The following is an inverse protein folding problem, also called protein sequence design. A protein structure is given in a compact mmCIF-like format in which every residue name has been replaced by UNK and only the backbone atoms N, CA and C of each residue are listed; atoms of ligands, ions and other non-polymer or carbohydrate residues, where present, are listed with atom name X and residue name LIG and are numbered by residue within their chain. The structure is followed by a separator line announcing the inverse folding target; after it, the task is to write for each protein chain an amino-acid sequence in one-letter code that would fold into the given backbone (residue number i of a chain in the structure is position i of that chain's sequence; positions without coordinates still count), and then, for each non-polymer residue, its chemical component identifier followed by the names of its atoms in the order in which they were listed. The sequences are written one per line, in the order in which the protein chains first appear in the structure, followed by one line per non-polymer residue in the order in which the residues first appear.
data_IF_085045910576
#
_entry.id   IF_085045910576
#
_cell.length_a   1.000
_cell.length_b   1.000
_cell.length_c   1.000
_cell.angle_alpha   90.00
_cell.angle_beta   90.00
_cell.angle_gamma   90.00
#
_symmetry.space_group_name_H-M   'P 1'
#
loop_
_entity.id
_entity.type
_entity.pdbx_description
1 polymer ?
#
# COMPACT_ATOMS: atom_id res chain seq x y z
N UNK A 1 -5.72 1.75 17.42
CA UNK A 1 -4.79 2.76 17.53
C UNK A 1 -3.22 1.58 16.92
N UNK A 2 -2.62 2.70 16.04
CA UNK A 2 -1.21 2.09 15.56
C UNK A 2 0.00 2.45 16.10
N UNK A 3 0.32 1.07 16.48
CA UNK A 3 2.24 0.78 17.05
C UNK A 3 3.00 1.29 16.11
N UNK A 4 3.70 2.22 16.89
CA UNK A 4 5.19 2.44 15.65
C UNK A 4 5.83 1.91 15.52
N UNK A 5 6.29 1.09 16.65
CA UNK A 5 7.15 -0.32 16.70
C UNK A 5 6.86 -1.31 15.07
N UNK A 6 5.44 -1.75 15.33
CA UNK A 6 5.06 -2.38 14.35
C UNK A 6 5.64 -1.67 12.71
N UNK A 7 5.31 -0.66 12.68
CA UNK A 7 5.32 -0.07 11.63
C UNK A 7 6.84 0.15 11.25
N UNK A 8 7.47 0.57 12.16
CA UNK A 8 9.33 0.42 12.08
C UNK A 8 9.91 -0.84 11.88
N UNK A 9 9.19 -1.85 12.17
CA UNK A 9 9.52 -3.39 11.74
C UNK A 9 9.31 -3.79 10.36
N UNK A 10 8.07 -3.07 9.73
CA UNK A 10 8.34 -2.66 8.64
C UNK A 10 9.38 -1.80 8.11
N UNK A 11 9.03 -0.97 8.27
CA UNK A 11 10.11 0.10 7.42
C UNK A 11 11.76 -0.31 7.63
N UNK A 12 11.99 -0.89 8.64
CA UNK A 12 13.80 -1.47 8.49
C UNK A 12 13.81 -2.37 7.86
N UNK A 13 12.54 -3.07 6.80
CA UNK A 13 12.80 -3.93 5.86
C UNK A 13 12.69 -3.60 4.26
N UNK A 14 12.54 -1.78 4.34
CA UNK A 14 12.15 -1.46 2.91
C UNK A 14 13.79 -0.79 2.33
N UNK A 15 14.44 -1.81 2.16
CA UNK A 15 15.61 -1.77 1.55
C UNK A 15 16.17 -3.05 0.57
N UNK A 16 16.76 -2.68 -0.68
CA UNK A 16 17.11 -3.68 -1.11
C UNK A 16 18.06 -4.59 -1.09
N UNK A 17 18.91 -4.63 -0.06
CA UNK A 17 18.79 -6.21 0.81
C UNK A 17 18.23 -6.98 1.94
N UNK A 18 16.85 -6.28 2.98
CA UNK A 18 16.25 -7.04 3.33
C UNK A 18 14.57 -6.84 2.69
N UNK A 19 14.51 -6.10 1.52
CA UNK A 19 12.85 -6.49 1.36
C UNK A 19 12.56 -7.59 0.86
N UNK A 20 11.08 -7.94 1.39
CA UNK A 20 10.41 -8.89 0.95
C UNK A 20 9.04 -8.63 -0.54
N UNK A 21 9.17 -7.03 -0.91
CA UNK A 21 8.44 -6.94 -2.21
C UNK A 21 8.76 -8.01 -2.98
N UNK A 22 7.16 -8.29 -3.57
CA UNK A 22 7.32 -9.34 -4.96
C UNK A 22 6.70 -9.14 -5.96
N UNK A 23 6.15 -7.73 -5.58
CA UNK A 23 5.61 -7.06 -7.20
C UNK A 23 5.34 -5.72 -6.84
N UNK A 24 5.40 -4.96 -7.66
CA UNK A 24 5.01 -3.49 -7.69
C UNK A 24 4.26 -3.76 -9.51
N UNK A 25 3.02 -2.82 -8.98
CA UNK A 25 1.95 -2.44 -10.27
C UNK A 25 1.83 -0.96 -10.16
N UNK A 26 2.00 -0.16 -11.15
CA UNK A 26 1.36 1.11 -11.36
C UNK A 26 0.52 1.79 -12.50
N UNK A 27 -0.35 2.55 -12.57
CA UNK A 27 -0.93 3.24 -13.44
C UNK A 27 -0.45 4.63 -13.58
N UNK A 28 -0.19 5.42 -14.55
CA UNK A 28 -0.01 6.49 -15.18
C UNK A 28 -1.91 7.47 -15.20
N UNK A 29 -1.94 8.59 -14.57
CA UNK A 29 -3.18 9.04 -14.80
C UNK A 29 -2.90 10.81 -14.77
N UNK A 30 -3.82 11.17 -16.17
CA UNK A 30 -3.68 12.33 -16.46
C UNK A 30 -4.65 13.29 -15.47
N UNK A 31 -4.59 14.57 -15.29
CA UNK A 31 -5.44 15.40 -14.38
C UNK A 31 -6.62 15.14 -14.93
N UNK A 32 -7.10 14.42 -15.48
CA UNK A 32 -9.15 13.66 -15.57
C UNK A 32 -9.23 13.00 -15.00
N UNK A 33 -7.98 12.26 -14.67
CA UNK A 33 -7.84 10.56 -13.66
C UNK A 33 -7.75 9.45 -15.15
N UNK A 34 -7.93 10.00 -16.02
CA UNK A 34 -7.64 8.99 -17.62
C UNK A 34 -6.56 8.41 -17.69
N UNK A 35 -6.61 6.36 -17.62
CA UNK A 35 -5.51 6.23 -17.59
C UNK A 35 -4.27 6.54 -18.89
N UNK A 36 -3.14 6.74 -18.68
CA UNK A 36 -2.32 7.30 -19.79
C UNK A 36 -1.20 5.82 -19.94
N UNK A 37 -1.20 4.90 -19.02
CA UNK A 37 -0.52 3.59 -19.12
C UNK A 37 -0.24 3.22 -18.11
N UNK A 38 -0.14 2.15 -17.78
CA UNK A 38 -0.03 1.05 -17.23
C UNK A 38 1.51 -0.06 -16.56
N UNK A 39 1.84 -0.73 -15.54
CA UNK A 39 2.84 -1.57 -15.49
C UNK A 39 2.77 -2.90 -14.61
N UNK A 40 3.03 -3.60 -14.94
CA UNK A 40 3.02 -4.68 -13.51
C UNK A 40 4.10 -5.37 -13.75
N UNK A 41 4.91 -5.31 -12.14
CA UNK A 41 6.41 -5.94 -12.54
C UNK A 41 6.94 -6.89 -11.44
N UNK A 42 7.42 -7.78 -11.42
CA UNK A 42 8.01 -8.70 -10.57
C UNK A 42 9.02 -7.37 -10.10
N UNK A 43 9.27 -7.90 -8.59
CA UNK A 43 9.99 -6.10 -7.58
C UNK A 43 11.44 -6.48 -8.04
N UNK A 44 11.51 -7.72 -8.40
CA UNK A 44 13.12 -8.37 -8.46
C UNK A 44 13.47 -8.11 -9.63
N UNK A 45 12.91 -7.95 -10.65
CA UNK A 45 12.99 -7.55 -12.13
C UNK A 45 13.87 -6.20 -12.31
N UNK A 46 13.11 -5.30 -11.23
CA UNK A 46 13.37 -3.66 -11.52
C UNK A 46 14.87 -3.56 -11.35
N UNK A 47 15.93 -2.87 -11.57
CA UNK A 47 16.90 -2.86 -11.59
C UNK A 47 17.18 -2.21 -9.59
N UNK A 48 18.64 -2.40 -9.48
CA UNK A 48 19.03 -1.85 -8.07
C UNK A 48 18.88 -0.09 -7.77
N UNK A 49 18.69 0.50 -8.73
CA UNK A 49 18.70 2.10 -8.53
C UNK A 49 16.88 2.19 -8.72
N UNK A 50 16.46 1.32 -9.61
CA UNK A 50 14.86 1.56 -9.41
C UNK A 50 14.39 1.02 -7.94
N UNK A 51 14.46 -0.42 -7.92
CA UNK A 51 14.14 -0.61 -6.53
C UNK A 51 14.16 0.12 -5.10
N UNK A 52 15.54 0.62 -5.00
CA UNK A 52 15.77 1.63 -3.87
C UNK A 52 14.65 2.69 -4.14
N UNK A 53 14.52 3.71 -5.15
CA UNK A 53 13.31 4.75 -5.41
C UNK A 53 12.32 4.10 -4.75
N UNK A 54 11.69 2.98 -5.36
CA UNK A 54 10.63 2.49 -5.25
C UNK A 54 9.94 2.28 -3.76
N UNK A 55 11.61 1.84 -2.85
CA UNK A 55 11.22 1.24 -2.17
C UNK A 55 11.36 2.49 -0.67
N UNK A 56 11.51 3.70 -1.32
CA UNK A 56 11.58 5.14 -0.60
C UNK A 56 10.49 5.32 -0.78
N UNK A 57 9.51 5.27 -1.89
CA UNK A 57 8.33 5.84 -1.93
C UNK A 57 7.46 4.49 -1.43
N UNK A 58 7.08 4.04 -1.13
CA UNK A 58 6.54 2.72 -0.30
C UNK A 58 6.94 3.25 1.02
N UNK A 59 7.89 3.24 1.24
CA UNK A 59 7.93 3.11 2.95
C UNK A 59 7.62 4.88 3.56
N UNK A 60 7.21 5.90 2.57
CA UNK A 60 6.70 6.80 2.74
C UNK A 60 5.32 6.97 4.30
N UNK A 61 4.83 5.46 3.70
CA UNK A 61 3.36 4.85 4.12
C UNK A 61 3.56 4.85 5.65
N UNK A 62 4.09 3.72 5.73
CA UNK A 62 4.24 3.20 7.51
C UNK A 62 5.17 4.28 8.29
N UNK A 63 6.17 4.93 7.17
CA UNK A 63 7.32 5.93 8.20
C UNK A 63 6.81 6.81 8.34
N UNK A 64 5.53 7.37 8.31
CA UNK A 64 4.27 8.50 8.60
C UNK A 64 4.39 8.34 10.33
N UNK A 65 4.42 9.50 10.34
CA UNK A 65 3.45 9.83 11.78
C UNK A 65 2.16 9.20 12.39
N UNK A 66 2.38 8.07 13.14
CA UNK A 66 1.24 7.28 13.81
C UNK A 66 0.34 7.86 14.51
N UNK A 67 -0.94 7.51 14.07
CA UNK A 67 -2.15 7.99 14.84
C UNK A 67 -2.51 9.62 14.38
N UNK A 68 -1.68 10.20 13.87
CA UNK A 68 -0.98 11.58 12.68
C UNK A 68 -1.83 11.89 11.21
N UNK A 69 -0.56 11.49 10.72
CA UNK A 69 -0.42 11.42 9.13
C UNK A 69 -0.76 9.83 8.74
N UNK A 70 -0.82 8.82 9.23
CA UNK A 70 -0.91 7.26 8.99
C UNK A 70 -2.05 7.38 10.29
N UNK A 71 -3.29 7.02 9.61
CA UNK A 71 -4.54 6.92 10.62
C UNK A 71 -5.67 5.47 10.41
N UNK A 72 -5.86 4.18 11.47
CA UNK A 72 -6.14 3.66 10.91
C UNK A 72 -8.07 3.45 11.09
N UNK A 73 -8.45 2.93 10.14
CA UNK A 73 -9.83 2.81 9.94
C UNK A 73 -10.31 1.65 9.42
N UNK A 74 -11.29 1.04 10.15
CA UNK A 74 -12.36 -0.06 10.38
C UNK A 74 -13.37 0.10 9.17
N UNK A 75 -13.55 -1.26 8.00
CA UNK A 75 -14.17 -1.08 6.60
C UNK A 75 -15.95 -0.90 7.36
N UNK A 76 -16.93 -0.95 7.33
CA UNK A 76 -18.34 -0.75 7.55
C UNK A 76 -18.42 -2.36 6.86
N UNK A 77 -19.36 -2.79 7.80
CA UNK A 77 -19.72 -4.17 7.25
C UNK A 77 -20.70 -4.49 6.31
N UNK A 78 -21.51 -3.49 5.84
CA UNK A 78 -21.96 -2.90 4.81
C UNK A 78 -21.04 -3.28 3.12
N UNK A 79 -19.85 -2.38 3.69
CA UNK A 79 -18.61 -2.21 2.51
C UNK A 79 -17.73 -4.03 2.52
N UNK A 80 -18.52 -5.16 2.97
CA UNK A 80 -18.12 -6.20 2.69
C UNK A 80 -18.75 -7.06 1.47
N UNK A 81 -20.28 -6.69 1.64
CA UNK A 81 -21.19 -7.67 1.43
C UNK A 81 -21.41 -7.93 -0.03
N UNK A 82 -20.94 -6.28 -1.40
CA UNK A 82 -21.35 -6.74 -2.76
C UNK A 82 -19.97 -5.39 -2.88
N UNK A 83 -19.83 -6.03 -4.31
CA UNK A 83 -18.29 -5.19 -5.08
C UNK A 83 -17.61 -3.68 -4.78
N UNK A 84 -17.40 -4.22 -3.37
CA UNK A 84 -16.30 -2.78 -3.04
C UNK A 84 -15.04 -2.90 -2.97
N UNK A 85 -14.68 -1.86 -3.18
CA UNK A 85 -12.94 -1.71 -3.46
C UNK A 85 -12.69 -2.62 -2.12
N UNK A 86 -13.23 -2.96 -0.56
CA UNK A 86 -12.64 -3.82 0.05
C UNK A 86 -11.98 -4.97 -0.41
N UNK A 87 -13.42 -5.90 -1.16
CA UNK A 87 -12.82 -7.25 -2.03
C UNK A 87 -12.24 -7.49 -3.08
N UNK A 88 -11.50 -5.64 -3.82
CA UNK A 88 -10.95 -5.47 -4.79
C UNK A 88 -9.96 -5.85 -4.66
N UNK A 89 -9.85 -4.97 -3.01
CA UNK A 89 -7.88 -4.70 -2.30
C UNK A 89 -7.70 -6.49 -1.55
N UNK A 90 -8.91 -7.27 -1.54
CA UNK A 90 -8.49 -8.77 -1.04
C UNK A 90 -8.08 -9.51 -1.69
N UNK A 91 -8.68 -9.12 -3.27
CA UNK A 91 -8.31 -10.05 -4.94
C UNK A 91 -6.95 -9.35 -5.26
N UNK A 92 -7.06 -8.51 -5.04
CA UNK A 92 -5.66 -7.92 -5.49
C UNK A 92 -4.23 -8.41 -4.65
N UNK A 93 -4.45 -8.13 -3.20
CA UNK A 93 -3.85 -9.24 -2.48
C UNK A 93 -3.32 -10.67 -2.75
N UNK A 94 -4.68 -11.21 -2.75
CA UNK A 94 -4.40 -12.84 -2.96
C UNK A 94 -3.85 -12.94 -4.37
N UNK A 95 -4.10 -12.19 -5.06
CA UNK A 95 -3.13 -12.85 -6.30
C UNK A 95 -2.24 -12.52 -6.49
N UNK A 96 -1.58 -11.77 -5.60
CA UNK A 96 -0.44 -11.13 -5.58
C UNK A 96 0.03 -9.82 -6.81
N UNK A 97 -0.76 -9.13 -7.03
CA UNK A 97 -1.07 -8.21 -8.04
C UNK A 97 -0.71 -8.52 -9.40
N UNK A 98 -0.94 -10.80 -9.58
CA UNK A 98 -0.75 -10.96 -10.69
C UNK A 98 -2.08 -10.82 -11.98
N UNK A 99 -3.06 -10.27 -11.11
CA UNK A 99 -4.14 -10.19 -12.36
C UNK A 99 -4.58 -8.29 -12.69
N UNK A 100 -4.13 -8.28 -13.77
CA UNK A 100 -4.02 -7.42 -14.53
C UNK A 100 -5.07 -6.75 -14.80
N UNK A 101 -6.65 -7.49 -14.94
CA UNK A 101 -8.11 -6.82 -14.92
C UNK A 101 -8.03 -5.95 -13.20
N UNK A 102 -7.70 -6.80 -12.35
CA UNK A 102 -8.06 -6.33 -10.95
C UNK A 102 -7.40 -4.78 -10.79
N UNK A 103 -6.07 -5.07 -11.35
CA UNK A 103 -5.36 -3.51 -11.47
C UNK A 103 -5.92 -2.55 -11.99
N UNK A 104 -6.76 -2.77 -13.28
CA UNK A 104 -7.33 -1.80 -14.67
C UNK A 104 -8.29 -1.36 -13.75
N UNK A 105 -9.39 -2.04 -12.61
CA UNK A 105 -10.42 -1.71 -12.32
C UNK A 105 -10.40 -1.19 -11.26
N UNK A 106 -8.70 -0.85 -10.08
CA UNK A 106 -8.47 -0.28 -9.66
C UNK A 106 -8.07 1.22 -9.80
N UNK A 107 -7.36 0.94 -10.68
CA UNK A 107 -7.23 2.61 -11.76
C UNK A 107 -8.18 3.29 -12.24
N UNK A 108 -9.11 2.36 -13.06
CA UNK A 108 -10.44 3.35 -13.05
C UNK A 108 -11.41 3.68 -11.98
N UNK A 109 -11.32 2.91 -10.41
CA UNK A 109 -12.08 3.74 -9.43
C UNK A 109 -10.85 4.61 -9.23
N UNK A 110 -9.81 4.58 -8.61
CA UNK A 110 -9.24 5.51 -8.33
C UNK A 110 -9.56 6.76 -9.23
N UNK A 111 -8.91 6.86 -10.51
CA UNK A 111 -9.54 8.00 -11.77
C UNK A 111 -10.87 8.55 -11.68
N UNK A 112 -12.02 8.01 -11.12
CA UNK A 112 -13.08 8.60 -11.04
C UNK A 112 -12.96 9.48 -9.91
N UNK A 113 -12.59 8.80 -8.58
CA UNK A 113 -12.29 9.27 -7.44
C UNK A 113 -11.40 10.54 -6.80
N UNK A 114 -10.42 10.48 -7.63
CA UNK A 114 -9.76 11.22 -6.71
C UNK A 114 -9.01 12.48 -7.71
N UNK A 115 -9.04 13.53 -6.58
CA UNK A 115 -9.14 15.20 -7.31
C UNK A 115 -7.49 15.32 -7.13
N UNK A 116 -6.83 15.35 -8.36
CA UNK A 116 -5.68 16.11 -8.25
C UNK A 116 -5.67 17.82 -9.28
N UNK A 117 -4.30 17.86 -8.94
CA UNK A 117 -4.05 19.12 -9.45
C UNK A 117 -3.13 19.47 -10.69
N UNK A 118 -3.11 18.02 -11.32
CA UNK A 118 -2.24 17.68 -12.64
C UNK A 118 -2.14 16.40 -12.95
N UNK A 119 -1.40 15.75 -13.39
CA UNK A 119 -0.90 14.12 -14.03
C UNK A 119 -0.49 13.56 -12.47
N UNK A 120 -0.82 12.41 -12.25
CA UNK A 120 -0.55 12.13 -11.51
C UNK A 120 -0.02 9.99 -11.40
N UNK A 121 0.21 9.43 -10.53
CA UNK A 121 0.60 8.23 -10.57
C UNK A 121 0.13 7.02 -9.16
N UNK A 122 -0.51 6.30 -9.55
CA UNK A 122 -1.05 5.23 -8.30
C UNK A 122 -0.25 3.68 -8.19
N UNK A 123 0.56 3.89 -7.55
CA UNK A 123 1.85 2.35 -7.26
C UNK A 123 1.08 1.49 -6.61
N UNK A 124 0.96 0.45 -6.39
CA UNK A 124 0.61 -0.27 -5.68
C UNK A 124 1.70 -1.60 -5.39
N UNK A 125 1.92 -1.54 -4.43
CA UNK A 125 3.45 -2.46 -3.56
C UNK A 125 2.59 -3.47 -3.19
N UNK A 126 3.02 -4.91 -3.01
CA UNK A 126 2.84 -6.32 -2.92
C UNK A 126 4.24 -6.86 -1.98
N UNK A 127 4.03 -7.25 -0.98
CA UNK A 127 4.82 -7.79 -0.08
C UNK A 127 4.36 -8.73 0.49
N UNK A 128 5.46 -9.82 1.21
CA UNK A 128 5.07 -11.26 1.91
C UNK A 128 6.12 -10.86 2.97
N UNK A 129 5.64 -10.63 4.33
CA UNK A 129 6.91 -10.39 5.42
C UNK A 129 6.59 -11.66 6.35
N UNK A 130 7.57 -12.35 6.02
CA UNK A 130 7.55 -13.71 7.16
C UNK A 130 8.81 -12.84 8.67
N UNK A 131 7.11 -12.77 9.35
CA UNK A 131 7.75 -12.53 10.96
C UNK A 131 8.46 -13.27 12.09
N UNK A 132 9.68 -12.76 12.15
CA UNK A 132 10.59 -13.53 13.14
C UNK A 132 9.59 -13.44 14.66
N UNK A 133 9.12 -14.91 15.19
CA UNK A 133 8.80 -15.12 15.95
C UNK A 133 9.96 -14.40 17.69
N UNK A 134 9.62 -13.24 18.25
CA UNK A 134 10.38 -13.11 19.77
C UNK A 134 10.79 -14.37 20.58
N UNK A 135 12.02 -15.06 20.59
CA UNK A 135 12.08 -15.78 21.77
C UNK A 135 11.90 -15.65 22.89
N UNK A 136 10.84 -15.65 23.32
CA UNK A 136 10.99 -15.90 24.82
C UNK A 136 11.50 -17.01 25.13
N UNK A 137 12.76 -17.63 26.22
CA UNK A 137 13.27 -18.30 26.25
C UNK A 137 13.95 -19.86 25.20
N UNK A 138 14.95 -20.43 26.17
CA UNK A 138 15.73 -21.59 25.05
C UNK A 138 15.04 -22.35 24.16
N UNK A 139 13.68 -22.54 23.89
CA UNK A 139 13.45 -23.70 23.09
C UNK A 139 12.46 -23.39 21.86
N UNK A 140 13.45 -23.48 21.02
CA UNK A 140 12.83 -23.82 19.35
C UNK A 140 11.83 -24.68 19.42
N UNK A 141 11.14 -24.80 19.89
CA UNK A 141 10.05 -26.01 19.17
C UNK A 141 9.30 -25.38 18.03
N UNK A 142 9.22 -26.35 17.04
CA UNK A 142 8.34 -25.98 15.78
C UNK A 142 7.02 -25.72 15.62
N UNK A 143 6.76 -24.34 15.54
CA UNK A 143 5.69 -23.36 15.49
C UNK A 143 5.91 -22.67 14.48
N UNK A 144 4.68 -22.09 13.29
CA UNK A 144 4.67 -22.12 12.16
C UNK A 144 4.83 -20.63 12.55
N UNK A 145 5.97 -20.01 11.72
CA UNK A 145 6.28 -18.50 11.33
C UNK A 145 4.69 -18.14 10.94
N UNK A 146 4.51 -16.69 11.13
CA UNK A 146 3.64 -16.36 10.69
C UNK A 146 3.56 -14.98 9.55
N UNK A 147 2.68 -15.09 8.68
CA UNK A 147 3.21 -14.59 7.30
C UNK A 147 2.71 -13.15 7.54
N UNK A 148 2.82 -12.04 7.06
CA UNK A 148 2.17 -11.07 6.96
C UNK A 148 2.33 -10.75 5.46
N UNK A 149 0.89 -10.80 4.62
CA UNK A 149 0.75 -10.29 3.11
C UNK A 149 0.22 -8.89 3.21
N UNK A 150 0.73 -7.90 2.68
CA UNK A 150 0.04 -6.73 2.25
C UNK A 150 0.41 -5.99 1.44
N UNK A 151 -0.59 -4.89 1.21
CA UNK A 151 -0.32 -4.23 0.12
C UNK A 151 0.09 -2.07 0.31
N UNK A 152 1.13 -1.45 -0.18
CA UNK A 152 1.03 -0.70 0.33
C UNK A 152 0.74 0.09 -0.71
N UNK A 153 -0.03 1.12 -0.93
CA UNK A 153 -1.03 2.02 -2.41
C UNK A 153 -0.17 3.57 -2.32
N UNK A 154 0.18 3.98 -2.39
CA UNK A 154 0.67 5.81 -2.99
C UNK A 154 0.10 6.17 -4.32
N UNK A 155 -0.37 7.57 -4.27
CA UNK A 155 -0.89 8.02 -5.22
C UNK A 155 -0.07 9.93 -5.10
N UNK A 156 1.01 9.88 -5.96
CA UNK A 156 2.22 10.80 -6.76
C UNK A 156 1.93 11.21 -7.50
N UNK A 157 1.91 13.03 -7.38
CA UNK A 157 1.86 13.69 -8.59
C UNK A 157 3.44 13.64 -9.29
N UNK A 158 2.86 13.62 -10.48
CA UNK A 158 3.94 13.30 -11.65
C UNK A 158 4.68 15.08 -12.40
N UNK A 159 5.64 14.81 -12.56
CA UNK A 159 6.41 15.45 -13.35
C UNK A 159 7.48 14.86 -14.25
N UNK A 160 7.43 15.88 -15.50
CA UNK A 160 8.41 15.50 -16.64
C UNK A 160 8.31 13.87 -17.12
N UNK A 161 9.20 13.37 -17.04
CA UNK A 161 9.56 12.12 -17.70
C UNK A 161 8.84 11.07 -17.11
N UNK A 162 7.37 11.17 -16.67
CA UNK A 162 6.31 10.41 -16.16
C UNK A 162 7.06 9.79 -14.61
N UNK A 163 7.95 10.68 -13.96
CA UNK A 163 8.52 10.11 -12.52
C UNK A 163 7.70 10.36 -11.23
N UNK A 164 7.27 9.29 -10.83
CA UNK A 164 6.57 9.63 -9.86
C UNK A 164 7.42 10.57 -8.34
N UNK A 165 6.97 11.89 -7.84
CA UNK A 165 7.42 12.63 -6.66
C UNK A 165 6.97 12.33 -5.69
N UNK A 166 7.19 12.57 -3.93
CA UNK A 166 6.49 12.13 -3.21
C UNK A 166 5.22 12.28 -2.91
N UNK A 167 4.61 10.89 -2.05
CA UNK A 167 3.29 10.65 -2.46
C UNK A 167 2.23 11.86 -1.42
N UNK A 168 1.56 12.39 -1.95
CA UNK A 168 0.41 13.06 -1.41
C UNK A 168 -0.33 12.30 -0.43
N UNK A 169 -0.88 10.90 -0.93
CA UNK A 169 -1.84 10.24 0.05
C UNK A 169 -1.22 8.92 -0.41
N UNK A 170 -1.79 7.79 0.27
CA UNK A 170 -1.43 6.60 0.29
C UNK A 170 -2.62 5.59 1.38
N UNK A 171 -1.86 4.21 1.49
CA UNK A 171 -2.44 3.36 2.22
C UNK A 171 -1.71 2.18 2.85
N UNK A 172 -1.75 1.05 3.86
CA UNK A 172 -1.52 -0.14 4.23
C UNK A 172 -2.38 -0.66 4.09
N UNK A 173 -2.56 -1.49 3.72
CA UNK A 173 -3.57 -2.93 3.70
C UNK A 173 -3.08 -4.58 3.91
N UNK A 174 -4.17 -5.09 4.72
CA UNK A 174 -4.87 -4.84 5.75
C UNK A 174 -4.03 -4.65 6.93
N UNK A 175 -4.41 -3.67 7.76
CA UNK A 175 -3.89 -2.95 8.78
C UNK A 175 -2.70 -3.89 9.54
N UNK A 176 -1.63 -3.64 9.69
CA UNK A 176 -0.96 -4.21 10.63
C UNK A 176 -1.00 -4.22 12.23
N UNK A 177 -1.36 -5.47 13.36
CA UNK A 177 -1.79 -5.34 14.37
C UNK A 177 -1.49 -6.62 14.83
N UNK A 178 -0.95 -6.34 16.47
CA UNK A 178 -0.42 -7.32 17.06
C UNK A 178 0.16 -9.12 16.48
N UNK A 179 1.35 -8.55 15.50
CA UNK A 179 1.85 -9.36 14.42
C UNK A 179 1.22 -10.13 13.65
N UNK A 180 -0.42 -9.41 13.23
CA UNK A 180 -0.92 -10.15 12.37
C UNK A 180 -1.58 -9.42 11.17
N UNK A 181 -2.51 -9.75 10.55
CA UNK A 181 -3.11 -9.10 9.01
C UNK A 181 -4.15 -8.62 10.01
N UNK A 182 -4.75 -7.66 10.30
CA UNK A 182 -6.36 -6.91 10.78
C UNK A 182 -6.89 -6.61 9.60
N UNK A 183 -7.53 -7.69 9.11
CA UNK A 183 -8.35 -8.06 7.59
C UNK A 183 -9.48 -6.66 7.29
N UNK A 184 -10.03 -6.22 8.31
CA UNK A 184 -11.08 -5.76 8.48
C UNK A 184 -10.34 -4.08 8.59
N UNK A 185 -9.61 -3.53 8.46
CA UNK A 185 -8.79 -2.58 8.95
C UNK A 185 -7.66 -1.61 7.34
N UNK A 186 -7.44 -0.70 7.45
CA UNK A 186 -6.86 -0.08 6.10
C UNK A 186 -5.69 0.95 7.62
N UNK A 187 -4.87 1.33 7.28
CA UNK A 187 -3.43 2.26 7.39
C UNK A 187 -3.63 3.62 6.38
N UNK A 188 -4.48 4.26 6.37
CA UNK A 188 -4.66 5.58 5.64
C UNK A 188 -3.65 6.76 5.90
N UNK A 189 -2.44 7.03 4.74
CA UNK A 189 -1.39 7.88 4.92
C UNK A 189 -2.13 9.44 4.42
N UNK A 190 -1.85 10.23 4.44
CA UNK A 190 -2.05 12.07 4.27
C UNK A 190 -0.91 12.53 4.14
N UNK A 191 -0.34 13.07 3.58
CA UNK A 191 1.03 13.65 3.78
C UNK A 191 0.75 15.23 4.34
N UNK A 192 -0.74 15.48 3.98
CA UNK A 192 -1.06 17.12 4.29
C UNK A 192 -2.35 16.97 5.14
N UNK A 193 -2.12 17.31 6.92
CA UNK A 193 -3.38 17.17 7.65
C UNK A 193 -4.42 18.45 7.54
N UNK A 194 -3.86 19.14 6.74
CA UNK A 194 -4.80 20.51 6.97
C UNK A 194 -5.82 20.53 5.33
N UNK A 195 -5.09 19.67 4.43
CA UNK A 195 -5.98 19.70 2.71
C UNK A 195 -5.74 18.07 3.14
N UNK A 196 -6.73 16.97 3.99
CA UNK A 196 -6.03 15.83 3.35
C UNK A 196 -7.17 15.20 2.43
N UNK A 197 -6.58 14.32 1.47
CA UNK A 197 -7.11 13.74 0.16
C UNK A 197 -8.33 12.70 0.62
N UNK A 198 -9.93 13.23 1.43
CA UNK A 198 -10.95 12.95 1.31
C UNK A 198 -12.16 11.83 0.74
N UNK A 199 -11.53 12.07 -0.37
CA UNK A 199 -11.86 11.55 -1.79
C UNK A 199 -11.60 9.99 -1.37
N UNK A 200 -10.10 9.75 -0.73
CA UNK A 200 -9.60 8.51 -0.84
C UNK A 200 -10.22 7.53 0.24
N UNK A 201 -10.97 8.56 1.42
CA UNK A 201 -11.88 8.02 2.71
C UNK A 201 -13.46 7.46 1.54
N UNK A 202 -13.71 8.21 1.33
CA UNK A 202 -14.80 8.32 0.39
C UNK A 202 -15.11 6.65 -0.71
N UNK A 203 -14.00 6.89 -1.58
CA UNK A 203 -13.91 5.79 -2.33
C UNK A 203 -13.79 4.50 -1.93
N UNK A 204 -13.06 4.64 -0.59
CA UNK A 204 -13.08 3.07 0.64
C UNK A 204 -14.16 2.70 1.03
N UNK A 205 -14.99 3.38 1.47
CA UNK A 205 -15.92 3.86 2.24
C UNK A 205 -16.07 3.70 3.53
N UNK A 206 -14.90 4.46 4.16
CA UNK A 206 -15.04 4.72 5.49
C UNK A 206 -15.09 6.07 6.34
#
# INVERSE_FOLDING_TARGET
MIDREDMLALTRRMTVKRTSMTRIAGGYMDSDGCIDGTFNIAFLKLSPADREKNLQIAKKVPFAETNQNLQEYKFLQENMQSDSLWKLLMGMRACGLKNDALMETFYEIVGANYKSKGDYAVYVFHDRYDIPMKGTDHERQGESEKMYEYLICVICPVSGDYEPGDPECGFLFPAFMDESAALNYIDIYQADMNHPHIELLEMLGI
#
